data_IF_090279331695
#
_entry.id   IF_090279331695
#
_cell.length_a   1.000
_cell.length_b   1.000
_cell.length_c   1.000
_cell.angle_alpha   90.00
_cell.angle_beta   90.00
_cell.angle_gamma   90.00
#
_symmetry.space_group_name_H-M   'P 1'
#
loop_
_entity.id
_entity.type
_entity.pdbx_description
1 polymer ?
#
# COMPACT_ATOMS: atom_id res chain seq x y z
N UNK A 1 -6.16 -19.80 9.11
CA UNK A 1 -5.30 -18.86 8.87
C UNK A 1 -5.93 -17.86 6.95
N UNK A 2 -6.44 -18.10 6.42
CA UNK A 2 -6.92 -17.62 4.97
C UNK A 2 -7.86 -16.59 5.60
N UNK A 3 -8.66 -16.52 6.07
CA UNK A 3 -10.25 -15.17 6.81
C UNK A 3 -9.02 -14.20 7.25
N UNK A 4 -7.93 -14.90 8.56
CA UNK A 4 -7.28 -13.71 9.20
C UNK A 4 -6.86 -12.54 8.58
N UNK A 5 -6.07 -13.63 7.16
CA UNK A 5 -5.00 -12.40 6.31
C UNK A 5 -6.16 -11.97 5.64
N UNK A 6 -6.99 -12.23 5.17
CA UNK A 6 -8.19 -11.06 4.68
C UNK A 6 -8.72 -10.35 5.69
N UNK A 7 -9.14 -10.33 6.69
CA UNK A 7 -9.40 -9.45 7.44
C UNK A 7 -8.41 -8.18 7.77
N UNK A 8 -7.31 -8.75 7.48
CA UNK A 8 -5.51 -7.78 7.67
C UNK A 8 -5.27 -7.27 6.32
N UNK A 9 -5.94 -7.49 5.44
CA UNK A 9 -6.02 -6.89 4.09
C UNK A 9 -6.97 -5.90 4.23
N UNK A 10 -7.99 -5.65 4.58
CA UNK A 10 -8.95 -4.94 4.58
C UNK A 10 -8.76 -3.66 5.84
N UNK A 11 -8.10 -4.50 7.06
CA UNK A 11 -7.62 -2.89 7.33
C UNK A 11 -7.12 -1.74 7.43
N UNK A 12 -6.24 -1.74 6.81
CA UNK A 12 -5.51 -0.52 6.56
C UNK A 12 -6.34 0.64 6.00
N UNK A 13 -7.27 0.07 4.65
CA UNK A 13 -8.55 0.88 4.08
C UNK A 13 -9.45 1.40 4.96
N UNK A 14 -9.60 0.78 6.23
CA UNK A 14 -10.46 1.45 6.93
C UNK A 14 -10.05 1.79 7.97
N UNK A 15 -8.95 1.54 8.46
CA UNK A 15 -8.03 2.60 8.93
C UNK A 15 -7.91 4.02 8.80
N UNK A 16 -7.64 4.51 7.03
CA UNK A 16 -7.80 5.46 6.47
C UNK A 16 -9.50 5.89 6.17
N UNK A 17 -10.23 5.02 6.42
CA UNK A 17 -11.55 5.87 5.88
C UNK A 17 -12.16 6.29 7.42
N UNK A 18 -11.32 5.82 8.54
CA UNK A 18 -11.75 6.23 9.50
C UNK A 18 -10.84 7.82 10.14
N UNK A 19 -9.57 8.06 9.35
CA UNK A 19 -9.05 8.92 9.53
C UNK A 19 -10.21 10.17 8.97
N UNK A 20 -9.88 9.92 7.67
CA UNK A 20 -10.70 10.87 6.66
C UNK A 20 -12.49 11.54 7.40
N UNK A 21 -12.90 10.62 7.63
CA UNK A 21 -14.29 11.01 8.48
C UNK A 21 -14.23 11.60 9.74
N UNK A 22 -12.98 10.84 10.35
CA UNK A 22 -12.70 11.46 12.12
C UNK A 22 -12.27 12.86 12.46
N UNK A 23 -11.72 13.28 11.15
CA UNK A 23 -10.24 14.43 10.92
C UNK A 23 -10.77 15.52 10.26
N UNK A 24 -11.86 14.73 9.51
CA UNK A 24 -12.33 15.30 8.14
C UNK A 24 -10.76 16.04 7.34
N UNK A 25 -9.73 15.51 7.18
CA UNK A 25 -8.96 16.07 6.62
C UNK A 25 -7.52 14.60 6.23
N UNK A 26 -7.47 15.21 4.83
CA UNK A 26 -6.11 13.64 4.50
C UNK A 26 -4.71 14.20 4.50
N UNK A 27 -4.47 15.27 5.82
CA UNK A 27 -2.71 15.39 5.69
C UNK A 27 -1.83 14.18 6.29
N UNK A 28 -0.77 14.27 5.81
CA UNK A 28 0.29 12.84 5.88
C UNK A 28 -0.47 11.78 5.28
N UNK A 29 -1.74 11.59 4.30
CA UNK A 29 -1.72 10.57 3.74
C UNK A 29 -1.29 11.07 2.33
N UNK A 30 -0.09 10.70 1.61
CA UNK A 30 -0.10 10.45 0.15
C UNK A 30 -1.31 10.12 -0.80
N UNK A 31 -1.71 10.58 -1.58
CA UNK A 31 -2.92 10.80 -2.57
C UNK A 31 -2.41 9.84 -3.55
N UNK A 32 -0.95 9.88 -4.01
CA UNK A 32 -0.36 9.08 -5.14
C UNK A 32 0.04 7.66 -4.95
N UNK A 33 0.28 7.38 -3.20
CA UNK A 33 0.32 6.02 -2.90
C UNK A 33 -1.11 5.24 -3.08
N UNK A 34 -2.33 5.81 -2.93
CA UNK A 34 -3.56 5.20 -3.14
C UNK A 34 -4.30 5.14 -4.69
N UNK A 35 -3.46 6.07 -5.41
CA UNK A 35 -4.02 5.97 -6.69
C UNK A 35 -3.52 4.66 -7.36
N UNK A 36 -1.58 4.60 -6.65
CA UNK A 36 -1.25 2.84 -7.15
C UNK A 36 -2.04 1.53 -6.02
N UNK A 37 -2.46 2.04 -5.22
CA UNK A 37 -2.66 0.84 -4.47
C UNK A 37 -4.33 0.34 -5.12
N UNK A 38 -5.22 1.36 -5.69
CA UNK A 38 -6.39 1.46 -6.63
C UNK A 38 -6.22 0.57 -7.60
N UNK A 39 -4.90 0.83 -8.60
CA UNK A 39 -4.21 -0.01 -10.06
C UNK A 39 -4.17 -1.19 -9.55
N UNK A 40 -3.44 -1.00 -8.18
CA UNK A 40 -3.44 -3.01 -7.83
C UNK A 40 -4.65 -3.74 -7.37
N UNK A 41 -5.63 -3.21 -6.86
CA UNK A 41 -6.64 -3.56 -6.80
C UNK A 41 -7.98 -4.02 -8.03
N UNK A 42 -7.66 -2.82 -8.82
CA UNK A 42 -8.50 -3.03 -10.25
C UNK A 42 -7.58 -4.58 -11.15
N UNK A 43 -6.19 -4.98 -10.97
CA UNK A 43 -5.75 -5.58 -11.84
C UNK A 43 -6.38 -6.94 -11.13
N UNK A 44 -6.15 -6.86 -9.77
CA UNK A 44 -6.36 -7.81 -8.99
C UNK A 44 -7.64 -8.59 -9.38
N UNK A 45 -8.93 -7.43 -9.38
CA UNK A 45 -10.18 -8.00 -10.00
C UNK A 45 -10.38 -8.37 -10.59
N UNK A 46 -9.87 -7.77 -11.87
CA UNK A 46 -9.65 -8.23 -13.68
C UNK A 46 -9.52 -9.84 -13.60
N UNK A 47 -8.01 -10.45 -12.63
CA UNK A 47 -7.76 -11.53 -12.97
C UNK A 47 -8.90 -12.62 -12.13
N UNK A 48 -9.67 -12.24 -11.47
CA UNK A 48 -11.10 -12.90 -11.28
C UNK A 48 -11.79 -13.34 -12.48
N UNK A 49 -12.28 -12.54 -12.94
CA UNK A 49 -13.64 -12.38 -14.01
C UNK A 49 -12.59 -13.35 -15.11
N UNK A 50 -10.85 -13.10 -15.61
CA UNK A 50 -10.16 -13.59 -16.68
C UNK A 50 -10.33 -15.34 -16.34
N UNK A 51 -9.56 -15.72 -14.83
CA UNK A 51 -9.40 -17.00 -14.75
C UNK A 51 -10.57 -17.82 -14.38
N UNK A 52 -10.94 -18.76 -14.37
CA UNK A 52 -12.53 -19.51 -13.75
C UNK A 52 -11.31 -20.32 -12.35
N UNK A 53 -10.04 -19.89 -11.88
CA UNK A 53 -8.78 -20.20 -10.56
C UNK A 53 -9.59 -19.56 -9.62
N UNK A 54 -10.57 -20.24 -8.62
CA UNK A 54 -11.03 -18.99 -7.16
C UNK A 54 -9.53 -19.27 -6.86
N UNK A 55 -9.02 -18.04 -6.78
CA UNK A 55 -7.45 -17.93 -6.06
C UNK A 55 -8.00 -17.84 -4.13
N UNK A 56 -6.99 -18.08 -3.52
CA UNK A 56 -7.52 -17.81 -2.18
C UNK A 56 -8.43 -16.85 -1.27
N UNK A 57 -8.71 -15.95 -2.39
CA UNK A 57 -9.36 -15.19 -1.31
C UNK A 57 -10.91 -14.76 -2.11
N UNK A 58 -11.99 -14.82 -1.37
CA UNK A 58 -13.32 -14.71 -1.88
C UNK A 58 -13.19 -13.19 -3.76
N UNK A 59 -14.60 -13.71 -4.02
CA UNK A 59 -13.92 -12.38 -4.82
C UNK A 59 -14.78 -11.21 -4.09
N UNK A 60 -15.18 -11.40 -3.25
CA UNK A 60 -16.53 -10.07 -2.54
C UNK A 60 -14.93 -9.22 -1.65
N UNK A 61 -14.52 -10.18 -1.58
CA UNK A 61 -13.04 -8.83 -0.98
C UNK A 61 -12.04 -8.19 -1.70
N UNK A 62 -12.02 -8.68 -2.91
CA UNK A 62 -11.31 -8.02 -3.92
C UNK A 62 -11.82 -6.80 -4.41
N UNK A 63 -13.08 -6.87 -4.43
CA UNK A 63 -14.56 -6.41 -4.89
C UNK A 63 -14.60 -4.96 -4.06
N UNK A 64 -14.29 -5.27 -2.37
CA UNK A 64 -14.26 -4.02 -1.24
C UNK A 64 -13.24 -3.54 -1.66
N UNK A 65 -12.31 -3.90 -1.35
CA UNK A 65 -10.56 -3.30 -1.35
C UNK A 65 -10.97 -2.44 -2.41
N UNK A 66 -11.32 -3.11 -3.79
CA UNK A 66 -11.11 -2.10 -4.79
C UNK A 66 -12.17 -0.72 -4.72
N UNK A 67 -13.48 -0.86 -4.40
CA UNK A 67 -14.39 0.45 -3.87
C UNK A 67 -13.90 1.22 -2.76
N UNK A 68 -13.08 0.29 -1.60
CA UNK A 68 -12.71 0.98 -0.46
C UNK A 68 -11.72 2.23 -1.20
N UNK A 69 -10.98 1.59 -1.64
CA UNK A 69 -9.91 2.00 -2.71
C UNK A 69 -9.67 3.44 -3.24
N UNK A 70 -11.14 3.55 -4.32
CA UNK A 70 -11.33 4.46 -5.23
C UNK A 70 -12.21 5.14 -4.42
N UNK A 71 -12.73 5.05 -3.15
CA UNK A 71 -13.71 5.99 -2.23
C UNK A 71 -12.56 6.68 -2.07
N UNK A 72 -11.26 6.26 -0.80
CA UNK A 72 -10.38 7.09 -0.46
C UNK A 72 -9.90 7.60 -1.50
N UNK A 73 -9.60 7.63 -2.78
CA UNK A 73 -9.08 8.51 -3.50
C UNK A 73 -9.77 9.66 -3.95
N UNK A 74 -11.31 9.44 -4.19
CA UNK A 74 -12.20 10.09 -3.96
C UNK A 74 -12.25 11.40 -2.86
N UNK A 75 -12.67 10.70 -1.94
CA UNK A 75 -12.35 11.74 -0.52
C UNK A 75 -11.14 12.83 -0.60
N UNK A 76 -9.80 11.94 -1.05
CA UNK A 76 -8.59 12.78 -0.65
C UNK A 76 -8.67 14.39 -2.36
N UNK A 77 -9.00 13.49 -2.91
CA UNK A 77 -8.85 14.37 -4.07
C UNK A 77 -10.24 15.41 -4.61
N UNK A 78 -11.28 14.74 -4.35
CA UNK A 78 -12.71 15.59 -3.75
C UNK A 78 -12.93 16.40 -2.74
N UNK A 79 -13.74 15.93 -2.02
CA UNK A 79 -14.31 17.07 -0.52
C UNK A 79 -13.30 17.14 0.28
N UNK A 80 -11.52 16.34 0.59
CA UNK A 80 -10.81 16.84 1.58
C UNK A 80 -9.31 16.99 0.68
N UNK A 81 -9.92 18.05 -0.72
CA UNK A 81 -8.69 18.59 -1.23
C UNK A 81 -7.62 19.59 -0.69
N UNK A 82 -8.60 20.48 0.13
CA UNK A 82 -7.72 21.29 0.68
C UNK A 82 -6.77 21.22 1.77
N UNK A 83 -6.94 19.95 2.69
CA UNK A 83 -6.37 19.07 3.32
C UNK A 83 -5.07 18.38 3.08
N UNK A 84 -5.21 18.12 1.60
CA UNK A 84 -3.93 17.48 1.27
C UNK A 84 -2.42 18.25 0.89
N UNK A 85 -1.75 17.38 1.30
CA UNK A 85 -0.28 18.33 1.39
C UNK A 85 0.52 17.33 0.02
N UNK A 86 -0.04 18.35 -0.88
CA UNK A 86 0.28 18.01 -2.42
C UNK A 86 1.78 18.86 -2.54
N UNK A 87 2.16 19.84 -1.60
CA UNK A 87 3.62 20.25 -2.04
C UNK A 87 4.98 19.39 -1.88
N UNK A 88 4.65 18.12 -0.94
CA UNK A 88 5.19 17.21 -0.27
C UNK A 88 4.75 15.63 -0.83
N UNK A 89 3.50 15.49 -1.48
CA UNK A 89 3.95 14.34 -2.34
C UNK A 89 3.86 14.59 -3.86
N UNK A 90 5.30 14.72 -3.74
CA UNK A 90 6.29 15.21 -5.19
C UNK A 90 6.18 13.89 -6.34
N UNK A 91 6.32 12.88 -5.64
CA UNK A 91 6.94 11.36 -6.77
C UNK A 91 6.20 11.51 -7.37
N UNK A 92 6.66 11.33 -8.39
CA UNK A 92 5.81 11.17 -10.29
C UNK A 92 5.43 9.73 -10.43
N UNK A 93 4.73 9.01 -10.36
CA UNK A 93 3.48 7.49 -10.58
C UNK A 93 4.10 6.85 -11.93
N UNK A 94 4.54 7.91 -12.42
CA UNK A 94 5.23 7.31 -14.05
C UNK A 94 6.26 6.75 -13.57
N UNK A 95 7.54 6.89 -12.91
CA UNK A 95 8.56 6.25 -12.55
C UNK A 95 8.55 5.33 -11.62
N UNK A 96 7.56 4.95 -10.80
CA UNK A 96 6.95 3.52 -10.79
C UNK A 96 6.30 2.75 -11.07
N UNK A 97 5.13 3.34 -11.81
CA UNK A 97 4.70 2.12 -13.33
C UNK A 97 5.27 1.45 -13.73
N UNK A 98 5.91 2.52 -14.94
CA UNK A 98 6.66 2.22 -15.93
C UNK A 98 7.64 0.67 -15.74
N UNK A 99 8.70 0.87 -14.65
CA UNK A 99 9.69 -0.12 -14.17
C UNK A 99 9.03 -1.62 -13.85
N UNK A 100 7.65 -1.71 -13.07
CA UNK A 100 7.07 -2.77 -12.54
C UNK A 100 6.46 -3.21 -13.97
N UNK A 101 5.97 -2.56 -15.20
CA UNK A 101 5.56 -2.75 -16.05
C UNK A 101 6.75 -3.43 -16.75
N UNK A 102 7.42 -3.14 -17.18
CA UNK A 102 9.00 -3.88 -17.69
C UNK A 102 9.32 -4.99 -16.91
N UNK A 103 9.09 -4.70 -15.78
CA UNK A 103 9.54 -6.47 -14.69
C UNK A 103 8.59 -7.42 -14.99
N UNK A 104 7.41 -6.97 -14.96
CA UNK A 104 6.15 -7.96 -15.10
C UNK A 104 6.34 -8.45 -16.73
N UNK A 105 6.85 -7.77 -17.62
CA UNK A 105 7.04 -8.51 -18.82
C UNK A 105 7.95 -9.36 -18.97
N UNK A 106 9.40 -9.09 -18.57
CA UNK A 106 10.48 -10.05 -18.23
C UNK A 106 10.65 -10.80 -17.18
N UNK A 107 9.36 -11.45 -16.19
CA UNK A 107 9.06 -12.32 -15.89
C UNK A 107 8.34 -13.75 -16.15
N UNK A 108 7.97 -13.30 -17.39
CA UNK A 108 7.15 -14.21 -18.34
C UNK A 108 8.08 -15.39 -19.01
N UNK A 109 7.81 -16.21 -17.94
CA UNK A 109 8.23 -17.26 -18.42
C UNK A 109 6.98 -18.22 -19.55
N UNK A 110 7.99 -18.43 -20.72
CA UNK A 110 7.05 -19.20 -21.88
C UNK A 110 5.88 -17.87 -22.60
N UNK A 111 4.46 -19.17 -22.54
CA UNK A 111 4.03 -18.69 -23.25
C UNK A 111 2.82 -17.82 -22.36
N UNK A 112 2.97 -17.18 -21.66
CA UNK A 112 1.93 -16.27 -20.18
C UNK A 112 1.03 -15.70 -20.83
N UNK A 113 -0.30 -16.01 -20.39
CA UNK A 113 -1.69 -15.49 -20.94
C UNK A 113 -1.08 -14.22 -20.42
N UNK A 114 -1.69 -13.15 -20.82
CA UNK A 114 -2.45 -11.75 -20.76
C UNK A 114 -2.33 -11.48 -19.15
N UNK A 115 -3.20 -12.26 -18.31
CA UNK A 115 -3.74 -11.99 -17.14
C UNK A 115 -2.62 -12.57 -16.52
N UNK A 116 -1.91 -13.15 -16.43
CA UNK A 116 -0.42 -13.74 -16.18
C UNK A 116 0.66 -12.76 -15.60
N UNK A 117 0.79 -11.83 -17.11
CA UNK A 117 1.72 -10.61 -16.96
C UNK A 117 0.61 -9.31 -16.18
N UNK A 118 -0.05 -9.28 -16.06
CA UNK A 118 -1.14 -8.51 -15.41
C UNK A 118 -1.32 -8.63 -14.19
N UNK A 119 -0.92 -9.77 -13.40
CA UNK A 119 -0.92 -10.44 -12.12
C UNK A 119 0.78 -9.62 -11.61
N UNK A 120 1.39 -10.39 -12.40
CA UNK A 120 2.87 -10.19 -12.19
C UNK A 120 3.30 -8.65 -12.21
N UNK A 121 2.58 -7.74 -12.85
CA UNK A 121 2.47 -6.37 -12.75
C UNK A 121 1.88 -5.90 -11.74
N UNK A 122 0.79 -6.29 -11.44
CA UNK A 122 0.16 -5.88 -9.75
C UNK A 122 0.94 -5.95 -8.96
N UNK A 123 1.73 -7.30 -8.91
CA UNK A 123 2.13 -7.66 -7.63
C UNK A 123 3.65 -6.46 -7.58
N UNK A 124 4.38 -6.56 -8.42
CA UNK A 124 5.15 -5.11 -8.65
C UNK A 124 4.98 -4.25 -8.34
N UNK A 125 3.81 -3.55 -8.87
CA UNK A 125 3.47 -2.37 -8.07
C UNK A 125 2.87 -2.17 -6.80
N UNK A 126 2.20 -3.67 -6.23
CA UNK A 126 2.14 -3.64 -5.04
C UNK A 126 3.42 -3.22 -4.13
N UNK A 127 4.22 -3.49 -4.02
CA UNK A 127 5.75 -3.31 -3.15
C UNK A 127 5.22 -2.01 -3.38
N UNK A 128 6.05 -1.64 -4.42
CA UNK A 128 6.13 -0.08 -4.59
C UNK A 128 5.18 1.27 -4.60
N UNK A 129 4.07 0.91 -4.20
CA UNK A 129 2.94 1.90 -3.46
C UNK A 129 3.10 2.27 -2.97
N UNK A 130 3.54 2.03 -1.09
CA UNK A 130 4.42 2.72 -0.51
C UNK A 130 5.21 4.10 -0.45
N UNK A 131 6.23 3.60 -1.66
CA UNK A 131 7.26 4.89 -2.04
C UNK A 131 6.19 6.84 -1.82
N UNK A 132 5.36 6.66 -2.33
CA UNK A 132 5.17 7.71 -2.09
C UNK A 132 4.54 8.06 -1.12
N UNK A 133 3.85 7.65 -0.36
CA UNK A 133 3.93 7.92 0.78
C UNK A 133 5.17 7.75 2.25
N UNK A 134 6.34 6.96 1.99
CA UNK A 134 7.23 7.40 2.58
C UNK A 134 7.94 8.48 2.02
N UNK A 135 7.97 8.27 0.54
CA UNK A 135 8.27 10.55 0.57
C UNK A 135 7.91 11.86 1.42
N UNK A 136 6.44 11.72 1.43
CA UNK A 136 5.75 12.58 1.98
C UNK A 136 5.97 12.18 3.53
N UNK A 137 6.00 10.97 4.35
CA UNK A 137 6.57 11.08 5.40
C UNK A 137 7.97 11.61 5.60
N UNK A 138 8.86 11.95 4.69
CA UNK A 138 9.99 12.63 4.55
C UNK A 138 9.85 14.14 4.93
N UNK A 139 8.79 14.79 4.14
CA UNK A 139 8.72 15.91 4.18
C UNK A 139 7.99 16.86 4.95
N UNK A 140 7.01 15.82 5.19
CA UNK A 140 6.36 16.21 7.25
C UNK A 140 7.14 16.26 8.21
N UNK A 141 6.67 17.54 9.49
CA UNK A 141 7.13 17.91 10.04
C UNK A 141 6.68 16.95 11.24
N UNK A 142 5.60 16.63 11.12
CA UNK A 142 4.77 15.62 12.60
C UNK A 142 3.64 14.43 11.71
N UNK A 143 3.80 13.13 12.01
CA UNK A 143 2.51 12.05 11.66
C UNK A 143 1.69 12.11 12.85
N UNK A 144 0.37 11.87 12.35
CA UNK A 144 -0.85 11.61 13.30
C UNK A 144 -0.65 10.13 13.46
N UNK A 145 -1.12 9.31 13.96
CA UNK A 145 -1.43 8.17 14.83
C UNK A 145 -2.58 7.41 14.07
N UNK A 146 -2.67 8.19 13.19
CA UNK A 146 -3.86 7.79 12.05
C UNK A 146 -2.96 6.43 11.49
N UNK A 147 -1.89 7.80 10.58
CA UNK A 147 -1.25 7.40 9.75
C UNK A 147 -0.06 5.91 10.19
N UNK A 148 0.30 6.62 11.26
CA UNK A 148 0.98 5.25 11.95
C UNK A 148 0.42 3.66 12.10
N UNK A 149 -0.80 3.98 12.56
CA UNK A 149 -1.42 3.13 12.29
C UNK A 149 -1.90 1.87 11.10
N UNK A 150 -2.10 2.74 10.43
CA UNK A 150 -2.27 2.02 8.65
C UNK A 150 -0.41 1.73 8.23
N UNK A 151 0.30 2.21 8.60
CA UNK A 151 1.50 1.35 8.20
C UNK A 151 1.89 0.15 9.18
N UNK A 152 1.80 0.46 10.50
CA UNK A 152 1.73 -0.71 11.23
C UNK A 152 0.49 -2.25 10.14
N UNK A 153 -0.53 -1.45 10.11
CA UNK A 153 -1.37 -2.66 9.61
C UNK A 153 -1.19 -2.90 8.08
N UNK A 154 -0.66 -2.10 7.60
CA UNK A 154 0.26 -3.00 5.89
C UNK A 154 1.37 -3.99 6.20
N UNK A 155 1.94 -3.79 7.40
CA UNK A 155 3.15 -4.28 7.94
C UNK A 155 2.98 -5.33 8.28
N UNK A 156 2.34 -5.90 9.40
CA UNK A 156 1.25 -6.85 9.66
C UNK A 156 0.46 -7.53 9.02
N UNK A 157 0.03 -7.16 7.41
CA UNK A 157 -1.06 -8.12 6.68
C UNK A 157 0.28 -8.30 6.02
N UNK A 158 1.35 -8.04 5.79
CA UNK A 158 2.50 -8.17 5.02
C UNK A 158 3.14 -9.44 5.29
N UNK A 159 3.89 -8.77 7.03
CA UNK A 159 4.28 -10.34 7.66
C UNK A 159 3.52 -11.78 7.39
N UNK A 160 2.09 -11.68 7.47
CA UNK A 160 1.07 -12.72 7.78
C UNK A 160 1.24 -13.22 6.21
N UNK A 161 1.14 -12.63 5.38
CA UNK A 161 1.19 -12.74 4.00
C UNK A 161 2.54 -13.41 3.96
N UNK A 162 3.35 -13.52 4.37
CA UNK A 162 4.53 -13.77 4.00
C UNK A 162 4.93 -15.37 4.94
N UNK A 163 4.53 -15.24 6.35
CA UNK A 163 4.75 -16.43 6.99
C UNK A 163 3.27 -17.31 6.56
N UNK A 164 2.88 -17.33 5.94
CA UNK A 164 1.74 -18.18 5.39
C UNK A 164 2.34 -18.95 4.09
N UNK A 165 2.83 -17.66 2.97
CA UNK A 165 3.50 -18.40 2.18
C UNK A 165 4.56 -19.76 2.45
N UNK A 166 4.92 -19.08 3.07
CA UNK A 166 6.46 -19.85 3.87
C UNK A 166 6.34 -21.51 4.31
N UNK A 167 5.24 -21.13 5.07
CA UNK A 167 4.12 -22.50 5.65
C UNK A 167 3.62 -23.45 4.32
N UNK A 168 3.22 -22.77 3.62
CA UNK A 168 2.79 -23.53 2.46
C UNK A 168 3.49 -23.90 0.87
N UNK A 169 4.81 -23.32 0.87
CA UNK A 169 5.73 -23.87 -0.04
C UNK A 169 6.44 -24.57 -0.35
N UNK A 170 5.50 -25.62 -0.86
CA UNK A 170 6.71 -26.77 -1.40
C UNK A 170 7.84 -26.63 -2.17
N UNK A 171 7.43 -26.14 -3.39
CA UNK A 171 8.54 -25.22 -4.64
C UNK A 171 9.14 -24.14 -4.44
N UNK A 172 9.93 -23.57 -4.33
CA UNK A 172 10.44 -21.97 -4.15
C UNK A 172 10.50 -21.11 -5.29
N UNK A 173 9.19 -20.67 -5.54
CA UNK A 173 9.02 -19.28 -6.65
C UNK A 173 9.85 -18.24 -5.88
N UNK A 174 11.17 -17.69 -6.38
CA UNK A 174 11.88 -16.97 -6.32
C UNK A 174 11.40 -15.45 -6.13
N UNK A 175 10.36 -15.19 -6.70
CA UNK A 175 9.58 -13.73 -7.19
C UNK A 175 8.86 -13.44 -5.76
N UNK A 176 7.78 -14.28 -5.29
CA UNK A 176 7.53 -14.14 -4.17
C UNK A 176 8.32 -13.55 -2.97
N UNK A 177 9.48 -13.86 -2.24
CA UNK A 177 10.19 -13.94 -1.43
C UNK A 177 11.07 -12.73 -1.73
N UNK A 178 11.47 -12.48 -2.96
CA UNK A 178 12.16 -11.29 -3.40
C UNK A 178 11.13 -10.22 -3.21
N UNK A 179 9.99 -9.77 -3.73
CA UNK A 179 9.19 -8.83 -3.42
C UNK A 179 8.64 -8.67 -2.03
N UNK A 180 8.69 -9.74 -1.30
CA UNK A 180 8.20 -9.81 0.49
C UNK A 180 9.56 -9.20 1.26
N UNK A 181 10.64 -9.45 0.60
CA UNK A 181 11.92 -8.80 1.56
C UNK A 181 12.07 -7.68 1.15
N UNK A 182 11.96 -6.76 -0.28
CA UNK A 182 11.83 -5.58 -0.89
C UNK A 182 11.19 -4.93 0.43
N UNK A 183 9.93 -5.14 0.15
CA UNK A 183 8.38 -4.30 0.77
C UNK A 183 8.91 -4.11 2.63
N UNK A 184 9.95 -5.24 3.51
CA UNK A 184 9.50 -5.46 4.37
C UNK A 184 10.69 -4.25 4.87
N UNK A 185 11.98 -4.48 3.98
CA UNK A 185 12.33 -3.10 4.04
C UNK A 185 12.13 -1.65 4.37
N UNK A 186 11.40 -1.46 3.15
CA UNK A 186 10.96 -0.27 3.09
C UNK A 186 9.71 -0.27 3.95
N UNK A 187 9.41 -0.78 4.47
CA UNK A 187 8.69 -0.80 6.08
C UNK A 187 9.69 -0.33 6.75
N UNK A 188 10.83 -0.88 7.18
CA UNK A 188 11.55 -0.65 7.93
C UNK A 188 11.95 1.04 8.02
N UNK A 189 12.34 1.34 6.52
CA UNK A 189 12.75 2.44 6.36
C UNK A 189 11.43 3.40 7.16
N UNK A 190 10.36 2.91 6.86
CA UNK A 190 9.37 3.84 7.21
C UNK A 190 9.05 4.04 9.00
N UNK A 191 9.39 3.07 9.46
CA UNK A 191 8.62 2.97 11.11
C UNK A 191 10.25 3.57 11.62
N UNK A 192 11.59 3.92 10.88
CA UNK A 192 12.46 4.31 11.43
C UNK A 192 12.02 6.13 11.81
N UNK A 193 11.31 6.33 10.04
CA UNK A 193 11.38 7.69 9.63
C UNK A 193 9.96 8.38 11.34
N UNK A 194 9.18 7.47 10.96
CA UNK A 194 8.42 7.96 12.27
C UNK A 194 8.94 7.92 13.52
N UNK A 195 9.82 7.27 13.48
CA UNK A 195 10.56 7.14 15.05
C UNK A 195 10.89 8.39 15.02
N UNK A 196 11.95 8.90 14.19
CA UNK A 196 12.46 9.95 14.47
C UNK A 196 11.67 11.31 14.39
N UNK A 197 10.69 11.87 13.90
CA UNK A 197 9.71 12.34 13.91
C UNK A 197 9.04 12.22 15.02
N UNK A 198 8.97 11.33 15.62
CA UNK A 198 8.36 11.14 17.38
C UNK A 198 9.07 11.69 18.16
N UNK A 199 10.79 11.20 17.54
CA UNK A 199 11.50 11.85 18.89
C UNK A 199 12.07 13.62 18.38
N UNK A 200 11.72 14.12 17.56
CA UNK A 200 12.19 15.43 17.63
C UNK A 200 10.69 15.89 17.86
N UNK A 201 9.77 15.48 17.63
CA UNK A 201 8.53 16.55 18.68
C UNK A 201 8.37 16.69 20.09
N UNK A 202 9.30 15.61 20.66
CA UNK A 202 9.30 15.10 22.10
C UNK A 202 10.41 16.34 22.78
N UNK A 203 11.24 16.96 21.72
CA UNK A 203 12.45 17.47 21.61
C UNK A 203 12.52 19.12 21.54
N UNK A 204 11.61 19.23 21.10
CA UNK A 204 11.04 20.99 21.21
C UNK A 204 10.40 21.36 22.37
N UNK A 205 11.13 22.19 23.42
CA UNK A 205 10.13 22.04 24.85
C UNK A 205 9.24 23.28 24.14
N UNK A 206 8.08 23.36 25.05
CA UNK A 206 7.14 24.21 24.42
C UNK A 206 7.00 25.81 25.21
N UNK A 207 8.44 26.37 25.33
CA UNK A 207 9.00 27.74 26.16
C UNK A 207 8.88 28.22 24.95
N UNK A 208 8.55 28.19 23.58
CA UNK A 208 8.65 29.65 22.49
C UNK A 208 7.63 29.76 21.66
N UNK A 209 6.31 30.06 22.77
CA UNK A 209 5.08 31.01 22.43
C UNK A 209 4.85 32.26 23.24
N UNK A 210 5.70 33.34 23.03
CA UNK A 210 5.53 34.28 23.89
C UNK A 210 5.78 35.40 22.52
#
# INVERSE_FOLDING_TARGET
MALLGDLLHVLPSVILLAKLWRTNSCAGISGKSQILYAFVFSAQVLDVYGTSSLGSNPPWMRVSLLLTSYLIVFLIYGPYRKTYDRDQDVLYNEFLVLPCFLLALFAKEGNSSPEAVLLAFAAWLEIVAIVPQLELLCGVQSVDNYVVSYLVSLALYRTIFILNWAVQASEAVALPIIVSFVQILLFVVAFLRVFKLKQTKEKVPYDVVE
#
